data_IF_953501059128
#
_entry.id   IF_953501059128
#
_cell.length_a   1.000
_cell.length_b   1.000
_cell.length_c   1.000
_cell.angle_alpha   90.00
_cell.angle_beta   90.00
_cell.angle_gamma   90.00
#
_symmetry.space_group_name_H-M   'P 1'
#
loop_
_entity.id
_entity.type
_entity.pdbx_description
1 polymer ?
#
# COMPACT_ATOMS: atom_id res chain seq x y z
N UNK A 1 1.71 -5.54 3.92
CA UNK A 1 3.21 -6.10 4.48
C UNK A 1 4.21 -5.12 5.05
N UNK A 2 5.07 -5.78 5.77
CA UNK A 2 5.74 -5.05 6.13
C UNK A 2 7.00 -5.20 5.00
N UNK A 3 7.73 -3.95 4.60
CA UNK A 3 8.90 -4.05 3.68
C UNK A 3 10.02 -3.76 4.19
N UNK A 4 10.15 -3.34 5.38
CA UNK A 4 11.98 -2.99 5.39
C UNK A 4 12.64 -2.36 4.66
N UNK A 5 11.92 -1.88 4.02
CA UNK A 5 12.67 -0.80 2.76
C UNK A 5 12.01 0.35 2.33
N UNK A 6 12.78 1.47 1.46
CA UNK A 6 12.23 2.75 1.65
C UNK A 6 11.52 2.62 0.72
N UNK A 7 10.11 3.32 0.80
CA UNK A 7 8.95 4.07 -0.50
C UNK A 7 9.67 3.73 -1.74
N UNK A 8 11.01 4.24 -1.89
CA UNK A 8 11.26 4.40 -3.83
C UNK A 8 11.69 2.74 -4.22
N UNK A 9 11.73 1.98 -3.23
CA UNK A 9 12.72 0.72 -3.66
C UNK A 9 11.17 -0.08 -3.82
N UNK A 10 10.12 0.37 -2.78
CA UNK A 10 8.73 -0.53 -3.01
C UNK A 10 7.83 -0.15 -3.75
N UNK A 11 7.77 0.57 -4.16
CA UNK A 11 7.44 1.63 -5.45
C UNK A 11 7.55 0.56 -6.54
N UNK A 12 9.13 0.50 -7.14
CA UNK A 12 9.31 -0.26 -7.82
C UNK A 12 9.10 -1.79 -8.21
N UNK A 13 9.06 -2.20 -6.57
CA UNK A 13 8.72 -3.37 -6.67
C UNK A 13 7.24 -3.78 -7.19
N UNK A 14 6.21 -3.17 -6.33
CA UNK A 14 4.71 -2.76 -6.24
C UNK A 14 4.52 -3.34 -8.02
N UNK A 15 5.28 -1.83 -8.93
CA UNK A 15 5.09 -1.91 -10.44
C UNK A 15 5.47 -3.34 -11.02
N UNK A 16 6.68 -3.56 -11.28
CA UNK A 16 7.09 -4.84 -11.04
C UNK A 16 6.37 -5.84 -10.66
N UNK A 17 4.99 -6.10 -9.76
CA UNK A 17 4.52 -6.93 -9.45
C UNK A 17 2.49 -7.04 -10.21
N UNK A 18 3.00 -5.82 -11.34
CA UNK A 18 1.42 -5.58 -11.51
C UNK A 18 0.35 -4.78 -10.98
N UNK A 19 1.14 -4.43 -9.59
CA UNK A 19 0.04 -3.13 -9.16
C UNK A 19 0.37 -2.14 -9.19
N UNK A 20 -0.89 -1.38 -9.92
CA UNK A 20 -1.23 0.12 -10.32
C UNK A 20 -1.47 1.13 -9.03
N UNK A 21 -2.19 0.73 -8.15
CA UNK A 21 -2.39 1.39 -6.78
C UNK A 21 -1.67 1.43 -5.83
N UNK A 22 -1.24 1.69 -4.75
CA UNK A 22 -0.93 1.48 -3.78
C UNK A 22 -0.63 2.92 -2.41
N UNK A 23 -0.18 2.18 -1.25
CA UNK A 23 0.27 3.46 -0.25
C UNK A 23 1.28 2.81 0.41
N UNK A 24 2.47 3.12 0.02
CA UNK A 24 3.77 2.82 1.31
C UNK A 24 4.00 4.07 2.25
N UNK A 25 4.96 3.10 3.33
CA UNK A 25 4.98 4.00 4.45
C UNK A 25 6.52 3.52 4.31
N UNK A 26 7.25 4.63 4.77
CA UNK A 26 8.82 4.37 4.70
C UNK A 26 8.74 3.54 5.67
N UNK A 27 10.63 3.03 6.03
CA UNK A 27 11.04 2.10 7.07
C UNK A 27 11.76 3.36 7.40
N UNK A 28 11.57 3.16 9.11
CA UNK A 28 12.46 3.64 10.45
C UNK A 28 13.86 3.31 10.35
N UNK A 29 15.36 3.54 9.50
CA UNK A 29 16.31 2.95 10.03
C UNK A 29 15.71 1.08 8.80
N UNK A 30 16.27 0.35 9.79
CA UNK A 30 15.84 -1.35 9.71
C UNK A 30 14.86 -1.97 10.11
N UNK A 31 14.31 -0.88 10.73
CA UNK A 31 12.86 -1.75 11.04
C UNK A 31 11.70 -1.00 10.12
N UNK A 32 10.12 -1.85 10.12
CA UNK A 32 8.67 -1.41 9.75
C UNK A 32 8.92 -0.94 8.16
N UNK A 33 8.26 0.10 7.88
CA UNK A 33 7.91 0.27 6.62
C UNK A 33 7.00 -0.49 6.31
N UNK A 34 5.66 -0.23 5.40
CA UNK A 34 4.39 -0.95 5.02
C UNK A 34 4.28 -0.26 3.72
N UNK A 35 3.46 -1.85 2.95
CA UNK A 35 3.15 -1.28 2.25
C UNK A 35 1.78 -1.76 1.50
N UNK A 36 0.76 -1.62 1.40
CA UNK A 36 -0.88 -1.89 1.13
C UNK A 36 -0.57 -1.56 -0.66
N UNK A 37 -1.11 -2.32 -1.62
CA UNK A 37 -0.48 -2.86 -3.03
C UNK A 37 -1.98 -3.41 -3.18
N UNK A 38 -2.74 -2.74 -4.61
CA UNK A 38 -3.81 -2.80 -5.52
C UNK A 38 -4.15 -3.11 -6.46
N UNK A 39 -4.80 -3.64 -7.45
CA UNK A 39 -5.16 -3.18 -8.88
C UNK A 39 -6.26 -2.22 -8.73
N UNK A 40 -5.88 -1.89 -10.33
CA UNK A 40 -6.66 -0.42 -10.46
C UNK A 40 -8.06 -0.70 -10.72
N UNK A 41 -8.53 -2.16 -11.11
CA UNK A 41 -9.94 -1.95 -10.79
C UNK A 41 -10.41 -1.93 -9.05
N UNK A 42 -9.95 -1.71 -8.41
CA UNK A 42 -10.22 -2.15 -6.29
C UNK A 42 -10.43 -0.54 -6.28
N UNK A 43 -11.27 -0.02 -6.03
CA UNK A 43 -11.69 1.41 -5.49
C UNK A 43 -11.15 0.70 -3.62
N UNK A 44 -10.78 1.96 -2.90
CA UNK A 44 -10.38 1.92 -1.71
C UNK A 44 -10.91 2.99 -1.03
N UNK A 45 -10.93 3.66 -0.19
CA UNK A 45 -11.11 4.94 0.88
C UNK A 45 -9.94 4.33 2.12
N UNK A 46 -8.83 5.37 1.47
CA UNK A 46 -8.04 5.50 3.11
C UNK A 46 -8.81 6.22 4.23
N UNK A 47 -8.90 5.33 5.65
CA UNK A 47 -9.51 5.73 6.49
C UNK A 47 -8.25 6.37 7.10
N UNK A 48 -7.07 5.46 7.38
CA UNK A 48 -5.96 6.00 8.36
C UNK A 48 -4.52 5.28 8.27
N UNK A 49 -3.75 6.07 8.58
CA UNK A 49 -2.35 5.21 8.66
C UNK A 49 -1.28 5.84 9.39
N UNK A 50 -0.27 4.89 9.67
CA UNK A 50 1.26 5.29 10.28
C UNK A 50 1.95 4.58 10.31
N UNK A 51 3.58 4.55 11.23
CA UNK A 51 4.64 3.29 10.86
C UNK A 51 4.25 2.34 11.07
N UNK A 52 2.83 1.79 11.72
CA UNK A 52 2.69 0.28 12.41
C UNK A 52 1.29 -0.07 11.45
N UNK A 53 0.43 0.97 10.85
CA UNK A 53 -0.86 0.27 10.47
C UNK A 53 -1.35 1.32 9.20
N UNK A 54 -2.06 0.27 8.35
CA UNK A 54 -2.53 0.67 7.27
C UNK A 54 -4.10 0.58 7.47
N UNK A 55 -5.19 1.81 7.22
CA UNK A 55 -6.30 1.10 7.61
C UNK A 55 -6.95 1.87 6.74
N UNK A 56 -8.13 0.72 5.69
CA UNK A 56 -8.47 1.69 4.60
C UNK A 56 -10.19 0.72 4.33
N UNK A 57 -10.99 0.83 3.86
CA UNK A 57 -12.17 0.59 3.34
C UNK A 57 -12.16 0.14 1.93
N UNK A 58 -12.78 -1.04 1.71
CA UNK A 58 -13.02 -1.31 0.19
C UNK A 58 -14.14 -0.56 0.54
N UNK A 59 -14.16 0.01 -1.45
CA UNK A 59 -15.16 0.37 -1.67
C UNK A 59 -15.85 -0.55 -2.64
N UNK A 60 -16.99 -0.89 -2.44
CA UNK A 60 -17.88 -2.00 -3.83
C UNK A 60 -18.49 -1.03 -4.32
N UNK A 61 -18.15 -0.45 -4.97
CA UNK A 61 -19.34 0.87 -5.62
C UNK A 61 -19.45 0.03 -6.71
N UNK A 62 -21.03 -0.23 -7.22
CA UNK A 62 -21.32 -1.58 -6.83
C UNK A 62 -21.38 -1.91 -8.48
N UNK A 63 -20.56 -3.25 -8.42
CA UNK A 63 -20.85 -3.75 -10.36
C UNK A 63 -22.02 -4.63 -9.82
N UNK A 64 -23.64 -3.88 -9.88
CA UNK A 64 -24.95 -4.34 -10.39
C UNK A 64 -24.74 -4.53 -11.60
#
# INVERSE_FOLDING_TARGET
METKINKFKIKKVRQRCGFQSGIDVDSMGSKGGLSLAWSGDVSIVLQSFSSRHIDVIIDEDGKK
#
